data_IF_726026702040
#
_entry.id   IF_726026702040
#
_cell.length_a   1.000
_cell.length_b   1.000
_cell.length_c   1.000
_cell.angle_alpha   90.00
_cell.angle_beta   90.00
_cell.angle_gamma   90.00
#
_symmetry.space_group_name_H-M   'P 1'
#
loop_
_entity.id
_entity.type
_entity.pdbx_description
1 polymer ?
#
# COMPACT_ATOMS: atom_id res chain seq x y z
N UNK A 1 24.06 -8.89 25.60
CA UNK A 1 24.94 -10.55 25.72
C UNK A 1 23.96 -11.24 26.30
N UNK A 2 23.46 -10.96 27.72
CA UNK A 2 23.26 -11.76 28.23
C UNK A 2 21.36 -12.17 28.04
N UNK A 3 20.47 -11.66 26.59
CA UNK A 3 19.34 -11.85 26.11
C UNK A 3 20.06 -12.71 25.14
N UNK A 4 20.66 -12.57 23.95
CA UNK A 4 21.39 -14.00 23.55
C UNK A 4 21.10 -14.91 23.78
N UNK A 5 21.67 -15.61 25.15
CA UNK A 5 21.62 -16.69 25.39
C UNK A 5 20.86 -17.38 26.11
N UNK A 6 20.05 -16.70 26.39
CA UNK A 6 18.42 -17.53 27.26
C UNK A 6 17.46 -17.62 25.64
N UNK A 7 17.90 -17.48 24.64
CA UNK A 7 16.69 -17.28 23.56
C UNK A 7 16.20 -18.91 22.87
N UNK A 8 17.09 -19.90 23.27
CA UNK A 8 16.64 -21.17 22.80
C UNK A 8 16.49 -22.40 23.76
N UNK A 9 15.92 -22.63 24.51
CA UNK A 9 15.79 -23.83 25.58
C UNK A 9 16.22 -24.81 25.44
N UNK A 10 15.86 -25.25 24.06
CA UNK A 10 16.53 -26.64 23.43
C UNK A 10 17.66 -26.76 23.28
N UNK A 11 18.45 -25.85 23.05
CA UNK A 11 20.15 -25.24 22.69
C UNK A 11 20.45 -25.85 24.14
N UNK A 12 20.18 -25.69 25.19
CA UNK A 12 20.77 -25.93 26.67
C UNK A 12 20.70 -27.28 27.30
N UNK A 13 19.31 -28.27 26.15
CA UNK A 13 18.91 -29.49 26.44
C UNK A 13 19.67 -30.27 25.82
N UNK A 14 20.22 -30.33 24.50
CA UNK A 14 21.40 -30.56 23.58
C UNK A 14 22.76 -30.34 24.18
N UNK A 15 22.92 -29.25 24.68
CA UNK A 15 24.34 -28.63 25.36
C UNK A 15 24.70 -30.38 26.85
N UNK A 16 23.40 -30.74 27.35
CA UNK A 16 23.27 -31.42 28.42
C UNK A 16 23.85 -32.90 28.07
N UNK A 17 23.17 -33.48 27.33
CA UNK A 17 23.04 -34.37 26.09
C UNK A 17 24.41 -34.88 25.41
N UNK A 18 25.44 -33.83 24.96
CA UNK A 18 26.92 -33.54 25.02
C UNK A 18 27.57 -33.96 26.11
N UNK A 19 27.42 -33.00 26.98
CA UNK A 19 28.36 -32.99 28.56
C UNK A 19 28.00 -34.73 29.14
N UNK A 20 26.76 -35.21 28.32
CA UNK A 20 26.76 -36.94 29.26
C UNK A 20 27.77 -37.47 28.72
N UNK A 21 27.36 -37.77 27.31
CA UNK A 21 28.70 -38.09 26.36
C UNK A 21 30.29 -38.20 26.55
N UNK A 22 30.34 -36.91 26.98
CA UNK A 22 31.70 -36.77 27.45
C UNK A 22 31.97 -37.13 29.22
N UNK A 23 31.39 -37.28 29.80
CA UNK A 23 31.56 -38.28 30.93
C UNK A 23 31.54 -39.75 30.87
N UNK A 24 31.10 -40.32 29.54
CA UNK A 24 31.37 -42.14 29.59
C UNK A 24 32.62 -42.19 28.91
N UNK A 25 33.55 -41.11 28.04
CA UNK A 25 34.65 -41.06 27.79
C UNK A 25 35.74 -41.62 29.00
N UNK A 26 36.43 -42.59 28.69
CA UNK A 26 37.90 -43.11 30.27
C UNK A 26 39.04 -42.38 30.08
N UNK A 27 38.64 -41.88 31.18
CA UNK A 27 39.94 -41.07 31.37
C UNK A 27 39.58 -39.19 31.73
N UNK A 28 38.07 -39.39 31.65
CA UNK A 28 37.72 -37.78 31.96
C UNK A 28 37.14 -37.53 33.10
N UNK A 29 36.83 -36.88 34.18
CA UNK A 29 36.64 -36.39 35.32
C UNK A 29 34.86 -36.47 35.56
N UNK A 30 34.57 -37.80 35.89
CA UNK A 30 32.78 -37.94 35.48
C UNK A 30 32.03 -37.21 36.18
N UNK A 31 32.60 -37.41 37.30
CA UNK A 31 31.66 -36.38 38.42
C UNK A 31 31.45 -34.95 38.18
N UNK A 32 32.42 -34.54 37.80
CA UNK A 32 32.17 -32.81 37.23
C UNK A 32 31.68 -32.64 36.06
N UNK A 33 31.55 -33.81 34.90
CA UNK A 33 30.53 -33.43 33.39
C UNK A 33 29.08 -34.18 34.54
N UNK A 34 28.89 -34.87 34.72
CA UNK A 34 27.85 -35.14 35.46
C UNK A 34 27.04 -34.32 36.29
N UNK A 35 27.90 -33.31 37.42
CA UNK A 35 27.29 -31.98 37.23
C UNK A 35 26.96 -30.73 36.68
N UNK A 36 27.59 -30.85 35.96
CA UNK A 36 27.55 -29.44 34.68
C UNK A 36 26.14 -29.89 33.70
N UNK A 37 26.45 -31.48 33.41
CA UNK A 37 25.19 -31.72 32.50
C UNK A 37 23.87 -31.64 33.54
N UNK A 38 23.73 -31.88 34.99
CA UNK A 38 22.51 -31.61 35.52
C UNK A 38 22.26 -30.23 35.77
N UNK A 39 22.96 -29.49 35.81
CA UNK A 39 22.73 -27.88 36.15
C UNK A 39 22.22 -27.67 34.62
N UNK A 40 23.06 -27.56 33.50
CA UNK A 40 22.96 -27.37 31.97
C UNK A 40 21.28 -28.13 31.96
N UNK A 41 20.57 -29.00 32.24
CA UNK A 41 19.45 -29.92 31.82
C UNK A 41 18.33 -29.01 32.75
N UNK A 42 18.95 -28.81 34.20
CA UNK A 42 17.82 -28.03 35.31
C UNK A 42 17.58 -27.01 34.49
N UNK A 43 18.60 -25.66 34.45
CA UNK A 43 18.00 -24.85 33.70
C UNK A 43 17.64 -24.72 32.25
N UNK A 44 17.74 -26.05 31.64
CA UNK A 44 16.81 -26.02 30.02
C UNK A 44 15.54 -26.37 30.31
N UNK A 45 15.38 -27.07 31.62
CA UNK A 45 14.16 -27.64 31.70
C UNK A 45 13.50 -26.24 32.20
N UNK A 46 13.74 -25.50 33.36
CA UNK A 46 13.18 -24.17 34.04
C UNK A 46 12.93 -23.05 32.92
N UNK A 47 13.42 -23.01 31.96
CA UNK A 47 12.85 -21.96 30.86
C UNK A 47 11.86 -22.35 30.01
N UNK A 48 12.23 -24.10 29.92
CA UNK A 48 11.02 -24.26 28.70
C UNK A 48 9.39 -24.33 29.94
N UNK A 49 9.71 -25.18 30.87
CA UNK A 49 8.40 -24.83 32.10
C UNK A 49 7.87 -23.80 31.97
N UNK A 50 9.00 -22.03 32.13
CA UNK A 50 8.62 -20.79 31.93
C UNK A 50 8.05 -20.64 30.70
N UNK A 51 8.11 -21.06 29.31
CA UNK A 51 7.87 -21.01 27.98
C UNK A 51 6.65 -21.31 27.93
N UNK A 52 6.12 -23.00 28.78
CA UNK A 52 4.82 -23.46 28.61
C UNK A 52 3.55 -22.66 29.45
N UNK A 53 3.86 -21.79 30.33
CA UNK A 53 2.95 -20.57 31.00
C UNK A 53 2.74 -19.77 29.80
N UNK A 54 3.24 -19.42 28.85
CA UNK A 54 3.01 -18.47 27.56
C UNK A 54 1.36 -19.28 27.34
N UNK A 55 0.03 -18.82 27.91
CA UNK A 55 -0.91 -19.15 27.42
C UNK A 55 -1.10 -19.23 26.09
N UNK A 56 -1.53 -19.74 25.17
CA UNK A 56 -1.65 -20.02 23.71
C UNK A 56 -1.91 -18.58 23.22
N UNK A 57 -1.49 -18.19 22.39
CA UNK A 57 -0.96 -16.71 22.04
C UNK A 57 -3.36 -16.52 21.88
N UNK A 58 -3.83 -16.10 22.41
CA UNK A 58 -5.14 -15.25 22.39
C UNK A 58 -4.87 -14.24 21.21
N UNK A 59 -6.19 -14.52 20.09
CA UNK A 59 -6.30 -13.30 19.32
C UNK A 59 -5.27 -11.94 19.93
N UNK A 60 -4.59 -11.36 19.71
CA UNK A 60 -4.24 -9.64 19.54
C UNK A 60 -5.07 -9.35 20.81
N UNK A 61 -3.97 -9.29 21.81
CA UNK A 61 -4.89 -8.32 22.73
C UNK A 61 -5.04 -7.21 22.12
N UNK A 62 -5.90 -6.63 22.32
CA UNK A 62 -6.74 -5.64 22.46
C UNK A 62 -6.03 -4.87 23.57
N UNK A 63 -5.08 -3.72 23.35
CA UNK A 63 -5.00 -3.05 24.65
C UNK A 63 -5.95 -2.41 24.72
N UNK A 64 -6.75 -2.70 25.91
CA UNK A 64 -7.46 -2.26 26.59
C UNK A 64 -6.99 -0.89 27.18
N UNK A 65 -7.45 0.02 26.90
CA UNK A 65 -7.00 1.18 27.55
C UNK A 65 -7.21 1.45 28.45
N UNK A 66 -7.45 1.43 29.96
CA UNK A 66 -8.48 1.11 31.10
C UNK A 66 -8.86 2.75 31.17
N UNK A 67 -10.02 2.82 31.54
CA UNK A 67 -10.37 4.07 31.65
C UNK A 67 -9.45 4.89 32.48
N UNK A 68 -9.05 6.21 31.95
CA UNK A 68 -7.75 7.17 32.69
C UNK A 68 -8.26 7.52 34.33
N UNK A 69 -7.30 6.63 35.01
CA UNK A 69 -7.27 6.93 36.60
C UNK A 69 -6.10 8.42 36.22
N UNK A 70 -6.68 9.12 36.86
CA UNK A 70 -5.97 10.70 36.84
C UNK A 70 -4.84 10.78 37.54
N UNK A 71 -3.67 10.63 36.59
CA UNK A 71 -2.26 10.71 37.52
C UNK A 71 -1.62 11.10 35.99
N UNK A 72 -1.11 12.81 36.11
CA UNK A 72 -0.68 13.07 35.33
C UNK A 72 0.72 12.65 35.45
N UNK A 73 1.18 11.50 34.88
CA UNK A 73 2.63 11.12 34.45
C UNK A 73 3.17 11.89 33.42
N UNK A 74 3.66 12.92 33.81
CA UNK A 74 4.34 13.20 32.97
C UNK A 74 5.42 12.49 32.03
N UNK A 75 4.95 11.94 30.54
CA UNK A 75 5.53 11.23 29.79
C UNK A 75 6.96 11.56 29.74
N UNK A 76 7.85 10.86 29.85
CA UNK A 76 9.38 11.24 30.19
C UNK A 76 10.21 10.75 28.85
N UNK A 77 9.11 9.74 28.05
CA UNK A 77 9.56 8.54 26.70
C UNK A 77 9.38 9.65 25.33
N UNK A 78 10.13 9.44 24.12
CA UNK A 78 9.63 10.10 23.17
C UNK A 78 8.44 8.38 22.57
N UNK A 79 7.39 9.05 22.18
CA UNK A 79 5.70 8.19 22.29
C UNK A 79 5.88 8.19 21.00
N UNK A 80 6.54 7.38 19.50
CA UNK A 80 5.99 7.57 18.39
C UNK A 80 4.68 7.50 17.84
N UNK A 81 4.32 8.11 16.68
CA UNK A 81 3.13 8.29 16.62
C UNK A 81 2.73 6.57 15.65
N UNK A 82 1.55 5.87 15.78
CA UNK A 82 1.27 4.80 15.21
C UNK A 82 1.14 4.65 13.58
N UNK A 83 1.80 4.00 13.36
CA UNK A 83 1.91 4.02 11.66
C UNK A 83 0.52 4.09 10.73
N UNK A 84 -0.38 2.85 10.99
CA UNK A 84 -1.76 2.63 10.60
C UNK A 84 -2.29 1.98 12.05
N UNK A 85 -3.50 3.21 11.75
CA UNK A 85 -4.25 3.51 13.16
C UNK A 85 -6.00 2.63 12.71
N UNK A 86 -6.47 1.93 13.16
CA UNK A 86 -8.23 1.36 13.17
C UNK A 86 -8.90 2.01 14.09
N UNK A 87 -9.86 3.24 14.10
CA UNK A 87 -10.67 3.79 15.11
C UNK A 87 -12.22 2.98 14.49
N UNK A 88 -12.10 2.67 15.79
CA UNK A 88 -13.99 1.97 15.76
C UNK A 88 -14.65 3.43 17.02
N UNK A 89 -16.30 3.35 16.89
CA UNK A 89 -16.97 3.38 17.80
C UNK A 89 -16.71 2.59 19.35
N UNK A 90 -17.05 2.69 20.42
CA UNK A 90 -16.29 1.64 21.58
C UNK A 90 -18.33 0.96 21.72
N UNK A 91 -18.82 1.20 21.31
CA UNK A 91 -19.92 0.14 20.92
C UNK A 91 -19.81 -0.68 19.72
N UNK A 92 -18.57 -0.72 19.00
CA UNK A 92 -18.28 -1.81 18.56
C UNK A 92 -17.25 -2.84 19.52
N UNK A 93 -16.89 -2.90 20.41
CA UNK A 93 -16.24 -3.45 20.78
C UNK A 93 -16.29 -4.92 21.02
N UNK A 94 -15.98 -6.25 20.78
CA UNK A 94 -16.46 -7.47 21.16
C UNK A 94 -17.40 -8.00 19.85
N UNK A 95 -17.56 -7.02 19.18
CA UNK A 95 -18.68 -7.33 17.84
C UNK A 95 -18.38 -8.09 16.92
N UNK A 96 -19.15 -9.46 15.88
CA UNK A 96 -18.76 -10.48 15.08
C UNK A 96 -18.09 -9.46 13.63
N UNK A 97 -19.19 -8.39 13.72
CA UNK A 97 -19.14 -7.72 12.53
C UNK A 97 -17.54 -7.00 11.98
N UNK A 98 -17.50 -6.02 13.75
CA UNK A 98 -16.12 -5.72 12.98
C UNK A 98 -14.39 -6.36 13.46
N UNK A 99 -14.63 -7.78 14.01
CA UNK A 99 -14.11 -8.74 13.49
C UNK A 99 -13.44 -9.35 12.09
N UNK A 100 -14.69 -9.43 11.78
CA UNK A 100 -14.91 -9.68 9.87
C UNK A 100 -14.40 -8.66 9.02
N UNK A 101 -14.77 -7.56 9.79
CA UNK A 101 -13.71 -6.36 9.05
C UNK A 101 -12.36 -6.12 8.70
N UNK A 102 -12.19 -6.21 10.68
CA UNK A 102 -10.71 -6.06 10.63
C UNK A 102 -9.81 -7.13 9.74
N UNK A 103 -10.87 -8.33 9.64
CA UNK A 103 -10.24 -10.13 8.70
C UNK A 103 -9.83 -9.60 7.31
N UNK A 104 -10.51 -9.34 7.13
CA UNK A 104 -10.85 -8.55 5.57
C UNK A 104 -9.56 -7.19 5.20
N UNK A 105 -9.65 -6.32 6.06
CA UNK A 105 -8.54 -5.31 6.10
C UNK A 105 -7.58 -5.95 6.11
N UNK A 106 -7.20 -7.30 6.94
CA UNK A 106 -5.47 -7.98 7.21
C UNK A 106 -5.63 -8.52 5.75
N UNK A 107 -6.76 -9.13 5.00
CA UNK A 107 -6.68 -9.53 3.84
C UNK A 107 -6.40 -9.00 2.55
N UNK A 108 -6.74 -7.34 2.40
CA UNK A 108 -6.63 -6.52 2.05
C UNK A 108 -5.49 -6.39 2.17
N UNK A 109 -4.66 -6.11 2.95
CA UNK A 109 -3.31 -5.58 3.30
C UNK A 109 -2.31 -6.90 2.74
N UNK A 110 -2.58 -8.01 2.92
CA UNK A 110 -1.86 -9.08 2.63
C UNK A 110 -1.88 -9.19 1.09
N UNK A 111 -2.87 -9.19 0.42
CA UNK A 111 -3.01 -9.13 -1.13
C UNK A 111 -2.44 -8.13 -1.57
N UNK A 112 -1.92 -6.45 -1.29
CA UNK A 112 -1.26 -5.63 -1.61
C UNK A 112 0.73 -5.93 -1.91
N UNK A 113 0.66 -6.82 -0.37
CA UNK A 113 2.11 -7.76 -0.32
C UNK A 113 2.26 -8.06 -1.47
N UNK A 114 1.56 -9.19 -1.36
CA UNK A 114 2.13 -9.87 -2.19
C UNK A 114 1.72 -9.83 -3.72
N UNK A 115 1.12 -8.92 -4.41
CA UNK A 115 0.49 -8.39 -5.67
C UNK A 115 1.55 -7.65 -5.89
N UNK A 116 2.46 -6.29 -4.98
CA UNK A 116 2.92 -5.50 -5.18
C UNK A 116 4.76 -5.30 -4.76
N UNK A 117 4.35 -6.60 -3.71
CA UNK A 117 5.67 -6.33 -3.11
C UNK A 117 5.88 -5.14 -1.89
N UNK A 118 5.53 -4.65 -1.62
CA UNK A 118 5.20 -3.77 -0.32
C UNK A 118 4.92 -3.90 0.44
N UNK A 119 6.11 -3.52 1.46
CA UNK A 119 5.91 -3.63 2.40
C UNK A 119 4.84 -2.67 3.63
N UNK A 120 4.07 -3.19 4.33
CA UNK A 120 3.08 -2.58 5.15
C UNK A 120 2.83 -2.37 6.37
N UNK A 121 3.08 -1.68 7.20
CA UNK A 121 2.79 -2.07 8.75
C UNK A 121 1.73 -2.50 9.51
N UNK A 122 1.73 -3.50 10.45
CA UNK A 122 0.83 -3.70 11.12
C UNK A 122 -0.17 -2.84 11.65
N UNK A 123 -1.61 -2.89 11.55
CA UNK A 123 -2.79 -2.17 12.13
C UNK A 123 -2.85 -2.70 13.50
N UNK A 124 -2.79 -1.00 14.13
CA UNK A 124 -3.15 -0.85 15.51
C UNK A 124 -4.70 -0.56 15.29
N UNK A 125 -5.34 -1.00 16.68
CA UNK A 125 -6.52 -1.14 16.66
C UNK A 125 -7.26 -0.61 17.88
N UNK A 126 -7.99 0.55 18.10
CA UNK A 126 -8.76 1.96 19.20
C UNK A 126 -10.33 1.58 19.04
N UNK A 127 -10.44 1.88 20.40
CA UNK A 127 -12.35 1.67 20.24
C UNK A 127 -12.47 3.40 20.96
N UNK A 128 -13.00 4.27 20.32
CA UNK A 128 -13.08 5.45 21.43
C UNK A 128 -14.60 5.98 21.27
N UNK A 129 -14.89 6.56 22.64
CA UNK A 129 -15.97 6.80 22.82
C UNK A 129 -16.52 8.42 21.86
N UNK A 130 -15.23 8.73 21.20
CA UNK A 130 -15.53 10.08 20.78
C UNK A 130 -15.93 9.96 19.56
N UNK A 131 -15.59 8.88 19.14
CA UNK A 131 -16.30 8.83 17.68
C UNK A 131 -18.24 8.00 17.74
N UNK A 132 -18.80 8.63 17.00
CA UNK A 132 -20.43 8.48 16.29
C UNK A 132 -20.33 6.85 16.58
N UNK A 133 -21.46 6.33 17.18
CA UNK A 133 -22.30 4.84 17.05
C UNK A 133 -21.74 4.03 15.98
N UNK A 134 -22.05 4.56 14.60
CA UNK A 134 -21.37 3.91 13.55
C UNK A 134 -20.55 4.61 12.67
N UNK A 135 -19.27 4.95 13.55
CA UNK A 135 -18.02 5.48 13.02
C UNK A 135 -16.98 4.38 12.82
N UNK A 136 -16.29 4.68 11.86
CA UNK A 136 -14.93 4.02 11.37
C UNK A 136 -14.03 4.78 10.68
N UNK A 137 -12.78 4.51 11.34
CA UNK A 137 -12.02 5.67 10.61
C UNK A 137 -10.75 4.76 10.76
N UNK A 138 -9.81 5.16 9.80
CA UNK A 138 -8.71 4.89 9.06
C UNK A 138 -7.68 5.89 9.62
N UNK A 139 -6.24 5.61 9.98
CA UNK A 139 -5.76 6.74 10.03
C UNK A 139 -3.74 6.36 9.84
N UNK A 140 -3.41 7.07 9.13
CA UNK A 140 -1.83 7.26 9.05
C UNK A 140 -1.38 8.25 9.91
N UNK A 141 -0.48 7.62 10.33
CA UNK A 141 0.17 8.02 11.43
C UNK A 141 -0.78 9.41 12.62
N UNK A 142 -1.38 8.77 12.85
CA UNK A 142 -2.77 9.48 13.62
C UNK A 142 -3.73 10.18 12.92
N UNK A 143 -3.25 11.09 11.24
CA UNK A 143 -4.10 11.46 11.28
C UNK A 143 -4.95 11.16 10.30
N UNK A 144 -6.21 11.43 9.97
CA UNK A 144 -7.28 10.59 9.79
C UNK A 144 -7.37 10.82 7.70
N UNK A 145 -7.01 9.50 7.38
CA UNK A 145 -7.47 9.60 5.72
C UNK A 145 -8.48 9.41 5.52
N UNK A 146 -9.16 8.06 5.78
CA UNK A 146 -10.78 8.31 5.56
C UNK A 146 -11.91 8.56 6.74
N UNK A 147 -13.18 8.78 6.60
CA UNK A 147 -14.26 7.81 7.39
C UNK A 147 -15.19 7.56 7.07
N UNK A 148 -15.77 6.28 7.34
CA UNK A 148 -16.60 5.68 6.99
C UNK A 148 -17.86 5.14 7.87
N UNK A 149 -19.17 5.07 7.51
CA UNK A 149 -20.59 4.58 8.56
C UNK A 149 -20.15 3.02 8.07
N UNK A 150 -20.45 2.24 9.42
CA UNK A 150 -20.18 0.82 9.74
C UNK A 150 -21.00 0.45 10.24
N UNK A 151 -21.78 -0.63 9.03
CA UNK A 151 -23.46 -0.94 9.76
C UNK A 151 -23.79 -2.22 8.61
N UNK A 152 -25.06 -2.40 8.72
CA UNK A 152 -25.64 -2.94 7.91
C UNK A 152 -25.87 -1.97 6.61
N UNK A 153 -25.75 -1.25 6.13
CA UNK A 153 -26.02 -0.08 4.99
C UNK A 153 -25.85 -0.73 3.71
N UNK A 154 -26.73 -0.38 2.96
CA UNK A 154 -26.17 -0.36 1.49
C UNK A 154 -25.92 0.84 1.33
N UNK A 155 -24.53 0.86 0.06
CA UNK A 155 -24.20 2.16 -0.62
C UNK A 155 -24.98 1.85 -2.16
N UNK A 156 -25.36 3.07 -2.65
CA UNK A 156 -26.03 2.93 -3.84
C UNK A 156 -25.61 4.00 -4.76
N UNK A 157 -25.17 3.75 -5.90
CA UNK A 157 -24.88 5.38 -6.60
C UNK A 157 -26.00 6.60 -7.07
N UNK A 158 -25.84 7.22 -6.71
CA UNK A 158 -26.85 8.20 -6.95
C UNK A 158 -27.28 8.59 -8.12
N UNK A 159 -26.58 8.59 -9.21
CA UNK A 159 -27.07 8.29 -10.46
C UNK A 159 -27.91 6.96 -10.97
N UNK A 160 -27.75 6.25 -10.05
CA UNK A 160 -28.22 4.51 -10.96
C UNK A 160 -30.02 5.07 -10.19
N UNK A 161 -29.77 5.81 -9.06
CA UNK A 161 -31.69 6.16 -8.48
C UNK A 161 -32.32 7.15 -8.71
N UNK A 162 -33.30 7.54 -9.84
CA UNK A 162 -34.32 8.05 -10.26
C UNK A 162 -35.17 8.08 -9.25
N UNK A 163 -35.61 9.34 -8.30
CA UNK A 163 -36.16 9.63 -7.51
C UNK A 163 -35.37 9.81 -6.10
N UNK A 164 -36.46 10.38 -5.10
CA UNK A 164 -35.83 10.83 -3.89
C UNK A 164 -36.27 9.82 -3.45
N UNK A 165 -35.27 9.00 -2.66
CA UNK A 165 -35.24 8.19 -1.46
C UNK A 165 -36.11 8.40 -0.15
N UNK A 166 -36.78 7.90 0.57
CA UNK A 166 -37.78 8.58 1.51
C UNK A 166 -36.82 8.41 3.00
N UNK A 167 -36.12 7.61 2.73
CA UNK A 167 -35.51 7.51 4.40
C UNK A 167 -33.79 7.00 3.66
N UNK A 168 -33.16 7.66 2.79
CA UNK A 168 -31.67 7.89 2.91
C UNK A 168 -30.93 8.59 4.11
N UNK A 169 -30.13 7.96 4.62
CA UNK A 169 -29.11 8.93 5.18
C UNK A 169 -28.66 9.46 4.31
N UNK A 170 -28.36 10.68 3.80
CA UNK A 170 -27.80 11.92 2.93
C UNK A 170 -26.20 11.08 4.15
N UNK A 171 -25.23 10.15 3.43
CA UNK A 171 -24.16 10.36 4.20
C UNK A 171 -23.27 11.61 4.15
N UNK A 172 -22.97 12.47 5.61
CA UNK A 172 -22.15 12.89 5.92
C UNK A 172 -21.02 13.35 5.55
N UNK A 173 -20.39 12.09 4.81
CA UNK A 173 -19.07 12.12 4.01
C UNK A 173 -19.51 13.16 2.75
N UNK A 174 -19.31 14.57 2.49
CA UNK A 174 -19.15 14.93 1.32
C UNK A 174 -18.28 15.02 0.81
N UNK A 175 -17.15 14.51 1.45
CA UNK A 175 -15.73 14.31 0.68
C UNK A 175 -15.39 13.23 -0.47
N UNK A 176 -16.57 12.16 -0.74
CA UNK A 176 -16.52 11.05 -1.50
C UNK A 176 -16.73 11.61 -2.84
N UNK A 177 -15.98 11.74 -3.61
CA UNK A 177 -16.18 11.74 -5.77
C UNK A 177 -17.12 11.27 -5.64
N UNK A 178 -17.52 10.53 -5.25
CA UNK A 178 -19.14 9.40 -5.31
C UNK A 178 -20.08 9.88 -4.39
N UNK A 179 -21.27 10.50 -5.17
CA UNK A 179 -22.63 10.56 -4.73
C UNK A 179 -22.92 9.26 -4.31
N UNK A 180 -22.54 8.49 -3.38
CA UNK A 180 -23.45 7.62 -2.44
C UNK A 180 -24.40 7.86 -1.71
N UNK A 181 -25.69 6.92 -2.25
CA UNK A 181 -27.05 6.74 -1.27
C UNK A 181 -26.85 5.97 -0.24
N UNK A 182 -27.03 6.18 0.85
CA UNK A 182 -26.64 4.56 2.12
C UNK A 182 -28.22 4.33 2.57
N UNK A 183 -28.54 2.82 2.10
CA UNK A 183 -29.92 2.86 2.01
C UNK A 183 -30.09 1.62 3.22
N UNK A 184 -31.08 1.36 3.73
CA UNK A 184 -31.43 -0.12 4.55
C UNK A 184 -31.62 -1.08 3.93
N UNK A 185 -30.82 -2.41 4.46
CA UNK A 185 -31.19 -3.44 3.33
C UNK A 185 -32.44 -3.91 2.95
N UNK A 186 -33.86 -3.74 3.70
CA UNK A 186 -35.15 -3.38 3.21
C UNK A 186 -35.77 -2.41 2.55
N UNK A 187 -35.19 -1.19 2.39
CA UNK A 187 -35.49 -0.52 1.20
C UNK A 187 -36.02 -0.85 0.07
N UNK A 188 -37.42 -0.36 -0.43
CA UNK A 188 -37.71 -0.50 -1.61
C UNK A 188 -37.12 -0.55 -2.95
N UNK A 189 -35.96 0.66 -2.90
CA UNK A 189 -35.46 0.60 -3.97
C UNK A 189 -33.96 -0.21 -4.55
N UNK A 190 -34.04 -1.20 -3.54
CA UNK A 190 -32.76 -2.16 -3.66
C UNK A 190 -33.01 -3.35 -4.46
N UNK A 191 -34.94 -3.19 -4.30
CA UNK A 191 -35.71 -4.28 -5.57
C UNK A 191 -35.43 -4.10 -6.45
N UNK A 192 -35.07 -2.64 -6.92
CA UNK A 192 -35.03 -2.47 -8.85
C UNK A 192 -34.41 -3.23 -9.79
N UNK A 193 -34.14 -4.20 -10.41
CA UNK A 193 -33.10 -4.99 -11.30
C UNK A 193 -32.04 -4.15 -11.64
N UNK A 194 -32.08 -2.49 -11.70
CA UNK A 194 -30.89 -1.85 -12.16
C UNK A 194 -30.24 -1.24 -11.29
N UNK A 195 -30.39 -1.26 -10.34
CA UNK A 195 -29.46 -0.40 -8.80
C UNK A 195 -28.60 -1.80 -8.09
N UNK A 196 -27.34 -1.09 -8.54
CA UNK A 196 -26.28 -2.18 -8.02
C UNK A 196 -25.86 -1.10 -6.73
N UNK A 197 -26.02 -2.10 -5.46
CA UNK A 197 -25.48 -2.13 -3.87
C UNK A 197 -24.48 -2.38 -3.98
N UNK A 198 -23.65 -1.82 -3.08
CA UNK A 198 -22.43 -2.32 -2.02
C UNK A 198 -22.32 -2.51 -0.56
N UNK A 199 -22.48 -3.16 -0.02
CA UNK A 199 -22.22 -2.94 1.24
C UNK A 199 -21.15 -2.15 1.83
N UNK A 200 -21.27 -1.72 3.41
CA UNK A 200 -20.47 -0.82 3.78
C UNK A 200 -19.08 -1.62 3.83
N UNK A 201 -19.06 -2.83 4.11
CA UNK A 201 -18.30 -3.30 4.39
C UNK A 201 -17.55 -3.88 2.99
N UNK A 202 -17.80 -3.83 2.34
CA UNK A 202 -17.05 -3.85 0.98
C UNK A 202 -16.54 -2.45 0.48
N UNK A 203 -17.31 -1.60 0.49
CA UNK A 203 -16.91 -0.92 0.39
C UNK A 203 -15.66 -0.15 1.10
N UNK A 204 -15.63 -0.10 2.62
CA UNK A 204 -14.73 0.14 3.61
C UNK A 204 -13.37 -0.38 2.93
N UNK A 205 -13.50 -1.69 2.40
CA UNK A 205 -12.28 -2.59 1.91
C UNK A 205 -11.74 -2.10 0.80
N UNK A 206 -12.67 -1.78 -0.23
CA UNK A 206 -11.93 -1.20 -1.36
C UNK A 206 -11.23 0.28 -0.91
N UNK A 207 -11.71 1.23 -0.25
CA UNK A 207 -10.92 2.58 0.14
C UNK A 207 -9.91 1.98 0.97
N UNK A 208 -10.20 1.22 1.79
CA UNK A 208 -8.83 0.50 2.50
C UNK A 208 -7.62 0.22 2.09
N UNK A 209 -7.94 -0.67 0.65
CA UNK A 209 -6.98 -0.81 -0.53
C UNK A 209 -6.43 0.05 -1.09
N UNK A 210 -6.88 1.20 -1.28
CA UNK A 210 -6.67 2.90 -1.97
C UNK A 210 -5.95 3.86 -0.82
N UNK A 211 -6.45 3.22 0.03
CA UNK A 211 -5.48 4.27 1.01
C UNK A 211 -4.29 3.53 1.13
N UNK A 212 -4.42 2.43 1.57
CA UNK A 212 -3.07 1.49 1.29
C UNK A 212 -2.13 1.58 0.85
N UNK A 213 -2.39 1.77 -0.77
CA UNK A 213 -1.63 1.81 -1.86
C UNK A 213 -1.28 3.14 -1.91
N UNK A 214 -2.20 4.00 -1.62
CA UNK A 214 -1.50 5.68 -1.32
C UNK A 214 -0.24 6.17 -0.59
N UNK A 215 -0.73 5.52 0.81
CA UNK A 215 0.12 5.91 2.23
C UNK A 215 1.50 4.78 1.89
N UNK A 216 1.27 3.87 1.49
CA UNK A 216 1.77 2.41 1.75
C UNK A 216 3.50 2.44 1.40
N UNK A 217 4.03 3.70 -0.24
CA UNK A 217 5.05 3.91 -0.52
C UNK A 217 5.74 4.23 0.62
N UNK A 218 5.48 5.47 1.48
CA UNK A 218 5.83 6.36 2.34
C UNK A 218 6.42 5.62 3.23
N UNK A 219 6.10 4.09 3.87
CA UNK A 219 6.53 2.97 4.56
C UNK A 219 7.80 2.27 4.01
N UNK A 220 8.05 2.84 2.40
CA UNK A 220 8.92 1.87 2.20
C UNK A 220 10.56 2.81 1.89
N UNK A 221 11.25 2.75 3.79
CA UNK A 221 12.32 3.50 4.04
C UNK A 221 13.33 2.58 3.99
N UNK A 222 14.66 3.16 4.61
CA UNK A 222 16.47 2.44 4.22
C UNK A 222 15.93 0.71 4.77
N UNK A 223 15.47 1.02 5.37
CA UNK A 223 14.84 -0.47 6.67
C UNK A 223 14.38 -1.50 5.62
N UNK A 224 13.13 -1.65 4.87
CA UNK A 224 12.58 -2.38 3.99
C UNK A 224 13.41 -2.72 2.96
N UNK A 225 13.84 -1.53 2.52
CA UNK A 225 14.72 -1.26 1.24
C UNK A 225 16.14 -2.37 1.44
N UNK A 226 16.77 -2.09 2.89
CA UNK A 226 17.70 -3.15 3.42
C UNK A 226 17.46 -4.46 3.27
N UNK A 227 15.98 -5.01 3.73
CA UNK A 227 15.43 -5.97 3.76
C UNK A 227 15.34 -7.07 2.54
N UNK A 228 14.86 -5.89 1.44
CA UNK A 228 14.89 -6.36 0.23
C UNK A 228 15.99 -6.78 -0.60
N UNK A 229 16.86 -5.92 -0.35
CA UNK A 229 18.31 -6.09 -0.69
C UNK A 229 18.52 -7.17 -0.20
N UNK A 230 18.19 -7.77 0.94
CA UNK A 230 18.78 -8.70 1.50
C UNK A 230 18.50 -10.37 1.21
N UNK A 231 17.19 -10.63 1.17
CA UNK A 231 16.32 -11.30 0.37
C UNK A 231 16.81 -11.27 -1.09
N UNK A 232 17.30 -10.35 -1.84
CA UNK A 232 18.42 -10.63 -2.92
C UNK A 232 19.98 -11.42 -2.83
N UNK A 233 20.52 -10.82 -1.85
CA UNK A 233 21.56 -11.35 -1.37
C UNK A 233 22.26 -12.56 -1.77
N UNK A 234 20.75 -13.52 -0.70
CA UNK A 234 20.48 -14.90 -0.91
C UNK A 234 20.82 -15.38 -2.22
N UNK A 235 20.30 -15.04 -2.96
CA UNK A 235 20.67 -15.71 -4.77
C UNK A 235 21.63 -14.60 -5.53
N UNK A 236 21.71 -13.71 -5.41
CA UNK A 236 22.28 -12.78 -6.31
C UNK A 236 23.26 -12.10 -5.62
N UNK A 237 24.64 -12.49 -4.96
CA UNK A 237 24.98 -11.77 -4.45
C UNK A 237 25.74 -10.66 -4.74
N UNK A 238 26.46 -10.96 -6.05
CA UNK A 238 27.32 -10.41 -6.64
C UNK A 238 26.58 -8.58 -7.43
N UNK A 239 25.72 -9.23 -7.73
CA UNK A 239 24.91 -8.15 -7.87
C UNK A 239 24.38 -7.34 -7.03
N UNK A 240 23.88 -7.50 -6.05
CA UNK A 240 24.12 -7.07 -4.56
C UNK A 240 25.29 -5.92 -4.39
N UNK A 241 25.95 -6.54 -4.53
CA UNK A 241 27.33 -5.98 -4.16
C UNK A 241 27.56 -4.68 -4.89
N UNK A 242 27.71 -4.87 -6.24
CA UNK A 242 28.23 -4.19 -7.52
C UNK A 242 26.72 -3.29 -7.43
N UNK A 243 25.69 -3.16 -6.85
CA UNK A 243 24.21 -2.25 -6.83
C UNK A 243 24.78 -1.34 -5.98
N UNK A 244 25.27 -2.13 -4.41
CA UNK A 244 25.70 -1.49 -3.11
C UNK A 244 26.74 -0.29 -3.56
N UNK A 245 28.11 -0.84 -4.64
CA UNK A 245 29.46 -0.13 -4.62
C UNK A 245 28.52 1.45 -5.46
N UNK A 246 27.54 1.04 -6.59
CA UNK A 246 27.11 1.96 -7.35
C UNK A 246 26.07 3.02 -6.81
N UNK A 247 25.68 2.61 -5.95
CA UNK A 247 24.56 3.25 -5.59
C UNK A 247 23.96 3.62 -4.56
N UNK A 248 23.93 4.36 -3.23
CA UNK A 248 23.41 4.31 -2.11
C UNK A 248 22.26 4.09 -1.86
N UNK A 249 22.26 3.06 -0.26
CA UNK A 249 20.88 2.56 -0.11
C UNK A 249 19.88 3.52 -0.35
N UNK A 250 20.00 5.19 0.52
CA UNK A 250 18.78 5.77 0.48
C UNK A 250 18.59 5.64 -1.17
N UNK A 251 19.20 6.40 -2.06
CA UNK A 251 19.10 6.68 -3.48
C UNK A 251 18.44 4.95 -4.13
N UNK A 252 18.51 4.15 -3.60
CA UNK A 252 17.90 2.86 -3.90
C UNK A 252 15.99 2.56 -3.49
N UNK A 253 16.15 2.93 -2.41
CA UNK A 253 14.87 3.39 -1.67
C UNK A 253 14.10 4.47 -2.09
N UNK A 254 14.53 5.44 -2.37
CA UNK A 254 13.80 6.77 -3.36
C UNK A 254 13.10 6.15 -4.71
N UNK A 255 13.97 5.35 -5.62
CA UNK A 255 13.71 4.58 -6.50
C UNK A 255 12.55 3.57 -6.39
N UNK A 256 12.54 2.80 -5.11
CA UNK A 256 11.66 2.05 -4.67
C UNK A 256 10.13 2.30 -4.51
N UNK A 257 10.33 3.28 -3.93
CA UNK A 257 9.54 4.14 -3.31
C UNK A 257 8.40 5.22 -4.67
N UNK A 258 9.37 5.48 -5.59
CA UNK A 258 8.79 5.92 -6.50
C UNK A 258 8.27 5.11 -7.40
N UNK A 259 8.61 4.12 -7.55
CA UNK A 259 8.03 2.59 -8.44
C UNK A 259 6.85 2.32 -7.81
N UNK A 260 6.59 2.43 -6.38
CA UNK A 260 5.64 1.44 -5.84
C UNK A 260 4.51 2.96 -5.46
N UNK A 261 4.67 4.59 -5.68
CA UNK A 261 3.66 5.65 -5.61
C UNK A 261 2.87 5.80 -7.19
N UNK A 262 3.53 4.34 -8.15
CA UNK A 262 3.28 4.61 -9.24
C UNK A 262 2.39 3.02 -9.61
N UNK A 263 1.93 2.56 -8.57
CA UNK A 263 1.84 1.05 -8.38
C UNK A 263 2.17 0.14 -9.31
N UNK A 264 3.53 -0.13 -9.22
CA UNK A 264 4.47 -0.80 -10.19
C UNK A 264 4.95 -1.54 -9.34
N UNK A 265 4.76 -2.93 -9.46
CA UNK A 265 5.55 -4.36 -8.32
C UNK A 265 6.77 -3.92 -8.86
N UNK A 266 7.01 -3.81 -7.25
CA UNK A 266 8.17 -4.53 -6.76
C UNK A 266 9.20 -5.11 -7.20
N UNK A 267 8.30 -6.82 -6.87
CA UNK A 267 8.64 -8.22 -6.79
C UNK A 267 9.56 -9.00 -7.68
N UNK A 268 9.84 -7.89 -9.04
CA UNK A 268 10.57 -8.41 -9.85
C UNK A 268 12.15 -7.71 -9.62
N UNK A 269 12.65 -7.20 -8.25
CA UNK A 269 13.66 -7.24 -7.66
C UNK A 269 14.95 -7.27 -8.66
N UNK A 270 15.27 -8.46 -8.90
CA UNK A 270 16.42 -8.84 -9.85
C UNK A 270 16.26 -8.29 -10.73
N UNK A 271 15.37 -7.94 -11.84
CA UNK A 271 15.42 -6.79 -12.92
C UNK A 271 15.67 -5.70 -13.06
N UNK A 272 14.87 -5.02 -11.43
CA UNK A 272 15.14 -3.48 -10.71
C UNK A 272 16.72 -3.11 -10.44
N UNK A 273 17.32 -4.15 -9.64
CA UNK A 273 18.30 -3.81 -9.29
C UNK A 273 19.92 -4.27 -10.37
N UNK A 274 19.23 -5.04 -11.40
CA UNK A 274 19.91 -5.07 -12.93
C UNK A 274 20.13 -3.75 -13.94
N UNK A 275 19.32 -3.10 -13.85
CA UNK A 275 18.46 -2.09 -14.60
C UNK A 275 19.33 -0.36 -13.99
N UNK A 276 19.50 -0.84 -12.13
CA UNK A 276 19.42 0.45 -11.28
C UNK A 276 21.49 0.18 -11.13
N UNK A 277 21.34 -1.15 -11.61
CA UNK A 277 23.21 -1.38 -11.50
C UNK A 277 23.71 -0.80 -13.14
N UNK A 278 23.40 -0.77 -13.83
CA UNK A 278 23.39 -0.15 -15.64
C UNK A 278 23.48 1.35 -15.44
N UNK A 279 22.53 1.84 -14.95
CA UNK A 279 22.24 3.17 -14.72
C UNK A 279 22.74 3.95 -14.10
N UNK A 280 22.83 3.33 -13.03
CA UNK A 280 22.99 4.21 -11.73
C UNK A 280 25.14 4.59 -11.81
N UNK A 281 25.41 4.29 -12.46
CA UNK A 281 27.01 4.99 -12.93
C UNK A 281 26.44 6.32 -13.08
N UNK A 282 25.41 6.84 -13.97
CA UNK A 282 25.90 7.79 -15.05
C UNK A 282 24.24 8.29 -14.70
N UNK A 283 23.39 7.85 -14.04
CA UNK A 283 22.30 8.92 -14.13
C UNK A 283 21.99 9.02 -12.26
N UNK A 284 22.10 10.04 -11.73
CA UNK A 284 21.70 10.25 -10.31
C UNK A 284 20.06 10.16 -10.19
N UNK A 285 19.36 11.34 -10.76
CA UNK A 285 18.16 11.38 -10.36
C UNK A 285 16.95 10.21 -10.58
N UNK A 286 16.96 10.19 -9.15
CA UNK A 286 15.28 9.36 -8.74
C UNK A 286 14.45 8.88 -9.72
N UNK A 287 14.13 10.34 -10.10
CA UNK A 287 13.07 9.66 -11.36
C UNK A 287 13.56 9.43 -12.69
N UNK A 288 14.17 9.62 -12.92
CA UNK A 288 15.00 9.01 -14.31
C UNK A 288 15.61 7.48 -14.26
N UNK A 289 16.03 7.62 -13.01
CA UNK A 289 16.46 6.11 -12.92
C UNK A 289 14.56 5.09 -12.74
N UNK A 290 13.67 5.42 -11.91
CA UNK A 290 12.32 5.00 -12.07
C UNK A 290 12.15 4.69 -13.55
N UNK A 291 12.24 5.50 -14.38
CA UNK A 291 11.43 5.70 -15.64
C UNK A 291 12.57 4.45 -16.13
N UNK A 292 13.53 4.23 -16.37
CA UNK A 292 14.54 3.40 -16.81
C UNK A 292 14.00 2.40 -16.75
N UNK A 293 13.84 1.88 -15.03
CA UNK A 293 13.55 0.49 -14.62
C UNK A 293 11.94 0.11 -14.92
N UNK A 294 11.19 1.29 -15.13
CA UNK A 294 9.84 1.21 -15.74
C UNK A 294 9.44 0.49 -17.43
N UNK A 295 10.70 1.09 -17.87
CA UNK A 295 10.87 0.49 -19.38
C UNK A 295 11.12 -0.69 -19.34
N UNK A 296 11.87 -1.52 -18.52
CA UNK A 296 12.63 -2.75 -18.64
C UNK A 296 11.12 -3.38 -17.79
N UNK A 297 10.14 -3.02 -17.41
CA UNK A 297 9.20 -3.89 -16.35
C UNK A 297 7.56 -3.59 -17.26
N UNK A 298 8.06 -3.17 -18.73
CA UNK A 298 7.09 -2.80 -19.56
C UNK A 298 5.91 -4.14 -19.75
N UNK A 299 6.44 -4.96 -19.79
CA UNK A 299 5.64 -6.42 -20.07
C UNK A 299 4.73 -6.36 -18.60
N UNK A 300 5.39 -6.30 -17.08
CA UNK A 300 4.68 -6.35 -16.04
C UNK A 300 3.59 -5.00 -16.01
N UNK A 301 3.90 -4.29 -16.57
CA UNK A 301 3.06 -2.58 -16.65
C UNK A 301 1.97 -2.58 -17.50
N UNK A 302 2.32 -3.48 -18.58
CA UNK A 302 1.21 -3.42 -19.84
C UNK A 302 0.23 -4.44 -19.04
N UNK A 303 0.79 -5.93 -18.66
CA UNK A 303 -0.13 -7.15 -17.77
C UNK A 303 -0.97 -6.46 -16.92
N UNK A 304 -0.40 -5.15 -15.94
CA UNK A 304 -1.13 -4.71 -14.88
C UNK A 304 -2.23 -4.21 -15.33
N UNK A 305 -2.28 -3.26 -16.81
CA UNK A 305 -3.12 -2.09 -17.10
C UNK A 305 -4.44 -2.76 -17.81
N UNK A 306 -3.35 -4.00 -19.00
CA UNK A 306 -4.12 -4.38 -19.76
C UNK A 306 -5.85 -5.20 -19.72
N UNK A 307 -6.64 -5.29 -20.63
CA UNK A 307 -7.79 -6.40 -20.34
C UNK A 307 -7.54 -7.20 -21.28
N UNK A 308 -9.23 -7.77 -21.77
CA UNK A 308 -9.23 -9.16 -22.73
C UNK A 308 -8.40 -8.80 -23.97
N UNK A 309 -9.27 -7.41 -24.40
CA UNK A 309 -8.72 -7.06 -26.26
C UNK A 309 -7.82 -5.83 -26.46
N UNK A 310 -6.72 -5.51 -24.98
CA UNK A 310 -5.67 -4.80 -24.96
C UNK A 310 -5.73 -3.68 -23.69
N UNK A 311 -4.94 -2.78 -24.18
CA UNK A 311 -4.35 -1.75 -23.39
C UNK A 311 -6.16 -0.45 -24.07
N UNK A 312 -6.66 -0.33 -22.91
CA UNK A 312 -7.45 1.11 -23.18
C UNK A 312 -6.86 2.34 -22.63
N UNK A 313 -6.93 3.23 -23.55
CA UNK A 313 -5.91 4.29 -23.47
C UNK A 313 -6.64 5.40 -23.86
N UNK A 314 -6.25 6.41 -23.40
CA UNK A 314 -6.77 7.94 -23.41
C UNK A 314 -5.40 8.68 -23.91
N UNK A 315 -5.45 9.85 -25.16
CA UNK A 315 -4.16 10.31 -25.52
C UNK A 315 -4.41 12.05 -25.56
N UNK A 316 -3.26 12.63 -25.07
CA UNK A 316 -3.11 13.83 -25.76
C UNK A 316 -3.48 14.30 -27.29
N UNK A 317 -3.95 15.29 -27.38
CA UNK A 317 -3.43 15.50 -28.85
C UNK A 317 -2.16 16.07 -29.61
N UNK A 318 -1.47 16.09 -30.38
CA UNK A 318 -0.27 16.98 -30.77
C UNK A 318 0.07 18.15 -30.27
N UNK A 319 -0.95 18.74 -30.20
CA UNK A 319 -0.69 20.21 -29.55
C UNK A 319 -0.97 20.45 -28.20
N UNK A 320 -1.67 19.83 -28.04
CA UNK A 320 -1.88 19.55 -26.11
C UNK A 320 -0.97 19.00 -25.82
N UNK A 321 -0.23 18.15 -26.57
CA UNK A 321 1.68 17.73 -25.92
C UNK A 321 2.45 19.21 -25.97
N UNK A 322 2.38 19.42 -27.47
CA UNK A 322 2.89 21.03 -27.47
C UNK A 322 2.62 21.99 -26.32
N UNK A 323 1.24 22.00 -25.83
CA UNK A 323 1.01 23.53 -24.65
C UNK A 323 1.88 22.91 -23.61
N UNK A 324 1.64 21.44 -23.21
CA UNK A 324 2.62 21.13 -21.81
C UNK A 324 4.11 21.51 -21.72
N UNK A 325 5.14 21.38 -23.30
CA UNK A 325 5.92 21.13 -23.26
C UNK A 325 6.64 22.70 -23.03
N UNK A 326 5.74 23.73 -23.63
CA UNK A 326 6.21 24.89 -23.35
C UNK A 326 6.12 25.79 -22.00
N UNK A 327 4.93 24.98 -21.37
CA UNK A 327 4.90 24.84 -20.22
C UNK A 327 5.92 24.29 -18.93
N UNK A 328 6.47 23.87 -19.36
CA UNK A 328 7.46 22.82 -18.80
C UNK A 328 8.41 23.77 -17.96
N UNK A 329 8.63 23.73 -16.70
CA UNK A 329 10.01 24.63 -15.68
C UNK A 329 10.77 23.77 -15.02
N UNK A 330 11.73 23.90 -15.20
CA UNK A 330 13.06 22.97 -13.96
C UNK A 330 13.29 23.65 -13.44
N UNK A 331 13.25 23.27 -12.10
CA UNK A 331 13.94 24.07 -10.79
C UNK A 331 14.85 22.96 -10.22
N UNK A 332 15.52 23.54 -9.25
CA UNK A 332 16.55 22.55 -8.12
C UNK A 332 16.15 21.48 -7.34
N UNK A 333 14.57 21.70 -7.55
CA UNK A 333 13.68 20.97 -6.66
C UNK A 333 13.13 19.78 -7.83
N UNK A 334 12.97 20.07 -8.76
CA UNK A 334 12.40 19.20 -9.98
C UNK A 334 11.79 19.81 -11.35
N UNK A 335 11.05 19.37 -11.82
CA UNK A 335 10.50 19.62 -13.20
C UNK A 335 8.41 19.81 -12.71
N UNK A 336 8.10 21.09 -12.70
CA UNK A 336 6.31 21.34 -13.11
C UNK A 336 5.99 22.14 -13.93
N UNK A 337 4.70 22.22 -14.29
CA UNK A 337 3.92 22.67 -15.44
C UNK A 337 4.03 23.86 -14.72
N UNK A 338 3.95 25.22 -15.51
CA UNK A 338 3.24 26.43 -15.55
C UNK A 338 2.22 26.40 -16.57
N UNK A 339 1.64 25.79 -16.33
CA UNK A 339 -0.30 26.47 -16.98
C UNK A 339 -1.00 27.33 -16.18
N UNK A 340 -1.48 28.46 -16.92
CA UNK A 340 -2.51 29.29 -16.76
C UNK A 340 -3.31 28.45 -15.94
N UNK A 341 -4.36 29.26 -15.58
CA UNK A 341 -5.88 28.73 -14.75
C UNK A 341 -6.68 27.96 -15.67
N UNK A 342 -6.67 29.18 -16.96
CA UNK A 342 -7.62 28.37 -17.92
C UNK A 342 -7.39 26.92 -18.84
N UNK A 343 -6.08 26.34 -18.67
CA UNK A 343 -5.76 25.61 -19.40
C UNK A 343 -5.53 24.15 -17.88
N UNK A 344 -5.04 24.47 -16.98
CA UNK A 344 -5.70 23.71 -15.95
C UNK A 344 -6.67 23.51 -15.56
N UNK A 345 -7.60 24.24 -15.39
CA UNK A 345 -9.08 23.56 -15.17
C UNK A 345 -10.35 22.97 -16.20
N UNK A 346 -9.98 23.36 -17.73
CA UNK A 346 -10.16 22.60 -18.77
C UNK A 346 -9.30 21.50 -18.32
N UNK A 347 -8.45 21.08 -18.20
CA UNK A 347 -7.56 19.62 -17.94
C UNK A 347 -8.21 19.27 -16.91
N UNK A 348 -8.70 19.24 -15.85
CA UNK A 348 -8.98 18.95 -14.74
C UNK A 348 -10.49 18.07 -14.95
N UNK A 349 -11.32 19.36 -15.55
CA UNK A 349 -12.60 19.04 -16.05
C UNK A 349 -12.70 17.47 -17.50
N UNK A 350 -11.57 17.88 -18.09
CA UNK A 350 -11.78 16.77 -19.21
C UNK A 350 -11.04 15.27 -18.63
N UNK A 351 -10.40 15.42 -17.88
CA UNK A 351 -9.90 14.40 -17.22
C UNK A 351 -11.15 13.48 -16.15
N UNK A 352 -11.77 14.42 -15.37
CA UNK A 352 -12.94 14.15 -14.64
C UNK A 352 -14.20 13.44 -15.70
N UNK A 353 -14.41 13.69 -16.77
CA UNK A 353 -15.58 13.32 -17.30
C UNK A 353 -15.21 12.17 -18.52
N UNK A 354 -13.84 12.03 -18.41
CA UNK A 354 -13.57 10.76 -19.15
C UNK A 354 -12.95 9.26 -18.03
N UNK A 355 -12.69 9.74 -16.93
CA UNK A 355 -11.96 8.77 -16.11
C UNK A 355 -13.26 8.49 -14.80
N UNK A 356 -13.97 9.50 -14.59
CA UNK A 356 -14.80 9.10 -13.25
C UNK A 356 -16.30 8.06 -13.85
N UNK A 357 -16.83 7.95 -14.86
CA UNK A 357 -17.76 7.39 -15.33
C UNK A 357 -16.98 5.87 -15.71
N UNK A 358 -15.93 5.62 -16.03
CA UNK A 358 -15.08 4.30 -16.22
C UNK A 358 -14.20 4.12 -14.84
N UNK A 359 -14.13 4.57 -13.84
CA UNK A 359 -13.95 4.11 -12.54
C UNK A 359 -13.31 2.88 -12.43
N UNK A 360 -14.34 2.04 -12.61
CA UNK A 360 -13.87 0.44 -12.36
C UNK A 360 -13.30 -0.58 -13.60
N UNK A 361 -13.11 0.65 -14.98
CA UNK A 361 -12.28 -0.31 -16.02
C UNK A 361 -10.99 0.20 -15.92
N UNK A 362 -10.10 -0.58 -16.41
CA UNK A 362 -8.65 -0.29 -16.62
C UNK A 362 -8.70 0.42 -17.96
N UNK A 363 -8.45 1.68 -17.24
CA UNK A 363 -8.32 2.63 -18.58
C UNK A 363 -6.96 3.72 -17.99
N UNK A 364 -5.77 3.81 -19.02
CA UNK A 364 -4.78 4.51 -18.80
C UNK A 364 -4.65 6.28 -19.68
N UNK A 365 -4.12 6.61 -18.91
CA UNK A 365 -3.15 7.99 -19.27
C UNK A 365 -1.86 7.55 -20.68
N UNK A 366 -1.86 7.56 -21.71
CA UNK A 366 -0.84 7.27 -22.47
C UNK A 366 -0.22 8.90 -22.99
N UNK A 367 0.88 9.04 -22.74
CA UNK A 367 1.74 9.94 -23.34
C UNK A 367 3.07 10.07 -23.87
N UNK A 368 3.96 10.80 -24.36
CA UNK A 368 4.93 10.97 -24.82
C UNK A 368 5.95 10.72 -23.35
N UNK A 369 6.97 10.24 -23.33
CA UNK A 369 8.10 10.04 -22.71
C UNK A 369 8.78 10.86 -21.63
N UNK A 370 8.77 12.09 -22.30
CA UNK A 370 9.32 13.67 -21.95
C UNK A 370 8.37 14.08 -20.78
N UNK A 371 6.84 13.37 -20.81
CA UNK A 371 6.01 14.25 -20.43
C UNK A 371 5.29 13.19 -19.52
N UNK A 372 5.68 12.57 -19.27
CA UNK A 372 5.02 11.45 -18.60
C UNK A 372 5.22 11.60 -16.93
N UNK A 373 6.50 12.07 -16.48
CA UNK A 373 6.71 11.70 -15.15
C UNK A 373 6.33 13.08 -14.77
N UNK A 374 6.60 14.03 -15.45
CA UNK A 374 5.70 15.76 -14.80
C UNK A 374 4.27 15.28 -14.78
N UNK A 375 3.17 15.07 -15.85
CA UNK A 375 2.37 14.93 -15.96
C UNK A 375 1.38 13.79 -14.61
N UNK A 376 2.67 12.81 -14.72
CA UNK A 376 2.29 11.73 -13.15
C UNK A 376 2.07 12.77 -11.65
N UNK A 377 3.37 13.33 -11.71
CA UNK A 377 3.08 14.39 -10.75
C UNK A 377 2.17 15.49 -10.61
N UNK A 378 1.67 16.69 -11.50
CA UNK A 378 0.96 17.03 -11.89
C UNK A 378 -0.72 16.25 -11.36
N UNK A 379 -0.98 15.17 -11.56
CA UNK A 379 -2.36 14.79 -11.97
C UNK A 379 -2.07 13.53 -9.83
N UNK A 380 -1.04 13.60 -9.37
CA UNK A 380 -0.77 12.84 -8.24
C UNK A 380 -2.21 13.23 -7.05
N UNK A 381 -2.27 14.17 -6.86
CA UNK A 381 -3.59 14.69 -5.95
C UNK A 381 -4.84 14.50 -6.00
N UNK A 382 -5.09 14.72 -7.23
CA UNK A 382 -6.32 14.30 -8.21
C UNK A 382 -7.13 13.14 -8.75
N UNK A 383 -6.00 13.02 -9.39
CA UNK A 383 -5.61 11.93 -10.57
C UNK A 383 -5.17 10.32 -10.17
N UNK A 384 -4.67 10.15 -8.84
CA UNK A 384 -4.01 9.22 -8.24
C UNK A 384 -4.14 7.64 -8.98
N UNK A 385 -5.58 7.51 -9.56
CA UNK A 385 -6.08 6.35 -9.84
C UNK A 385 -5.91 6.30 -11.27
N UNK A 386 -5.67 7.30 -11.77
CA UNK A 386 -5.10 7.23 -13.09
C UNK A 386 -3.80 7.27 -13.57
N UNK A 387 -3.53 5.92 -14.32
CA UNK A 387 -2.36 5.37 -14.02
C UNK A 387 -1.38 6.04 -15.47
N UNK A 388 -0.48 6.74 -15.76
CA UNK A 388 0.44 7.67 -16.79
C UNK A 388 1.26 6.59 -16.88
N UNK A 389 1.31 6.30 -18.40
CA UNK A 389 2.15 5.28 -19.32
C UNK A 389 2.69 6.54 -20.53
N UNK A 390 3.61 5.86 -20.62
CA UNK A 390 4.58 6.28 -21.82
C UNK A 390 4.69 5.11 -23.18
N UNK A 391 4.68 6.05 -24.41
CA UNK A 391 4.97 5.51 -25.34
C UNK A 391 6.04 4.22 -25.49
N UNK A 392 7.60 4.75 -24.56
CA UNK A 392 8.73 3.79 -24.39
C UNK A 392 8.07 2.89 -23.08
N UNK A 393 7.36 2.79 -22.61
CA UNK A 393 6.79 1.39 -21.71
C UNK A 393 5.73 0.55 -22.63
N UNK A 394 5.20 0.62 -24.01
CA UNK A 394 5.01 -0.22 -24.06
C UNK A 394 6.05 -1.49 -25.38
N UNK A 395 5.16 -2.52 -25.47
CA UNK A 395 6.08 -3.57 -26.08
C UNK A 395 5.62 -3.61 -27.53
N UNK A 396 6.76 -3.93 -28.41
CA UNK A 396 6.32 -3.64 -30.01
C UNK A 396 4.84 -4.21 -29.98
N UNK A 397 4.88 -5.55 -29.33
CA UNK A 397 2.96 -6.40 -29.79
C UNK A 397 2.17 -5.56 -29.27
N UNK A 398 2.13 -4.68 -28.52
CA UNK A 398 1.02 -4.32 -27.40
C UNK A 398 -0.31 -3.80 -28.33
N UNK A 399 -1.41 -4.36 -27.64
CA UNK A 399 -2.39 -3.93 -28.51
C UNK A 399 -2.86 -2.69 -27.51
N UNK A 400 -3.34 -1.67 -28.48
CA UNK A 400 -4.05 -0.61 -27.73
C UNK A 400 -5.39 -0.07 -28.17
N UNK A 401 -6.13 0.19 -27.50
CA UNK A 401 -6.87 0.99 -27.97
C UNK A 401 -7.39 2.19 -27.43
N UNK A 402 -7.31 3.30 -28.13
CA UNK A 402 -7.47 4.50 -28.25
C UNK A 402 -9.20 4.76 -27.66
N UNK A 403 -9.49 5.18 -26.71
CA UNK A 403 -10.48 5.50 -26.29
C UNK A 403 -11.11 7.42 -26.84
N UNK A 404 -10.05 7.97 -27.02
CA UNK A 404 -10.17 9.61 -27.18
C UNK A 404 -9.04 10.03 -27.15
N UNK A 405 -8.98 11.56 -27.55
CA UNK A 405 -7.85 12.44 -27.71
C UNK A 405 -8.34 13.60 -26.67
N UNK A 406 -7.39 14.01 -25.87
CA UNK A 406 -7.96 15.24 -25.12
C UNK A 406 -7.71 16.43 -26.14
N UNK A 407 -7.97 18.03 -26.20
CA UNK A 407 -7.72 18.46 -26.50
C UNK A 407 -8.17 20.03 -26.15
N UNK A 408 -6.83 20.56 -25.47
CA UNK A 408 -6.64 21.48 -24.72
C UNK A 408 -7.43 23.09 -25.41
N UNK A 409 -7.27 23.18 -26.40
CA UNK A 409 -7.62 24.33 -27.64
C UNK A 409 -9.61 24.26 -28.32
N UNK A 410 -10.02 23.36 -28.00
CA UNK A 410 -11.17 22.37 -28.31
C UNK A 410 -11.99 22.15 -27.09
N UNK A 411 -12.84 23.14 -26.93
CA UNK A 411 -13.99 22.40 -25.81
C UNK A 411 -14.87 21.34 -26.39
N UNK A 412 -14.02 19.95 -26.18
CA UNK A 412 -14.91 18.74 -26.24
C UNK A 412 -14.10 18.12 -26.22
N UNK A 413 -14.15 16.68 -25.97
CA UNK A 413 -14.30 15.63 -25.99
C UNK A 413 -14.01 14.78 -28.06
N UNK A 414 -12.90 14.90 -28.44
CA UNK A 414 -12.73 14.40 -29.53
C UNK A 414 -12.96 12.95 -29.57
N UNK A 415 -13.76 12.41 -29.30
CA UNK A 415 -14.26 10.51 -29.13
C UNK A 415 -14.02 10.00 -30.77
N UNK A 416 -12.97 9.47 -30.50
CA UNK A 416 -12.74 8.64 -32.15
C UNK A 416 -14.13 7.77 -31.88
N UNK A 417 -14.89 7.42 -32.77
CA UNK A 417 -16.41 6.57 -33.19
C UNK A 417 -15.61 5.41 -33.90
N UNK A 418 -15.00 4.42 -33.16
CA UNK A 418 -14.59 3.16 -33.20
C UNK A 418 -15.76 2.67 -34.51
N UNK A 419 -15.58 2.98 -35.61
CA UNK A 419 -16.34 2.57 -36.59
C UNK A 419 -15.63 0.56 -36.70
#
# INVERSE_FOLDING_TARGET
IGQQITGEPKSWIIASAGMLAFAALPGMPTLVFVFIALATFSLGLYLLLRRTKVEPLQPEQVLEIAPEQNGEDDLRGFDPSRPYLLQFASTHQHQERTTRLIHGIRQVRNSIVTAVGLTLPPFEIEYSALLAEDEFRFCVHEAPVFRATFGEWLAVARDSVEGQPSNALRGSEQRDELDWLWLQPDDPLLTRTEVISVSAHALILERMRQAMMISGPRFLGIQESKSILGWLEETQPELVQELQRIMPLSRFSGVLQRLASEGVPLRAVRLIAEVLTEHGQHEREVIALADYVRIALRAQIYHLHSQIDGLHAWLFSPHTENIFREALRQTQTGVFFALDNEHSTQLVQLLKEAFEPRRREKTVLLVAHDLRSPLRTLLFDEFNHVPVISFAELMGSAKVKVLGRFDLEYEGLLREVVS
#
